data_IF_390271387653
#
_entry.id   IF_390271387653
#
_cell.length_a   1.000
_cell.length_b   1.000
_cell.length_c   1.000
_cell.angle_alpha   90.00
_cell.angle_beta   90.00
_cell.angle_gamma   90.00
#
_symmetry.space_group_name_H-M   'P 1'
#
loop_
_entity.id
_entity.type
_entity.pdbx_description
1 polymer ?
#
# COMPACT_ATOMS: atom_id res chain seq x y z
N UNK A 1 9.08 22.69 7.55
CA UNK A 1 9.25 21.04 7.45
C UNK A 1 10.30 20.47 8.08
N UNK A 2 10.17 19.39 8.85
CA UNK A 2 10.95 18.15 9.43
C UNK A 2 12.67 18.82 8.91
N UNK A 3 13.67 18.92 9.87
CA UNK A 3 14.53 18.90 9.75
C UNK A 3 15.41 18.27 10.69
N UNK A 4 16.75 17.86 10.26
CA UNK A 4 17.78 17.34 11.45
C UNK A 4 18.69 18.10 12.45
N UNK A 5 19.05 18.19 13.58
CA UNK A 5 19.65 18.44 13.92
C UNK A 5 21.09 18.51 13.35
N UNK A 6 21.82 17.55 12.62
CA UNK A 6 22.94 17.43 11.84
C UNK A 6 23.03 18.39 10.48
N UNK A 7 21.98 19.10 10.63
CA UNK A 7 22.12 20.09 9.39
C UNK A 7 22.66 21.77 9.50
N UNK A 8 22.96 21.80 10.78
CA UNK A 8 24.00 22.83 11.64
C UNK A 8 25.08 22.36 11.05
N UNK A 9 25.88 24.25 11.55
CA UNK A 9 26.97 24.21 10.83
C UNK A 9 27.71 24.19 12.56
N UNK A 10 27.33 24.41 13.85
CA UNK A 10 27.35 23.98 15.25
C UNK A 10 26.58 22.83 15.97
N UNK A 11 26.50 21.78 15.86
CA UNK A 11 25.50 20.98 16.50
C UNK A 11 25.39 21.04 18.03
N UNK A 12 26.44 21.72 18.55
CA UNK A 12 26.84 21.97 20.31
C UNK A 12 25.98 23.06 20.07
N UNK A 13 26.19 23.93 20.09
CA UNK A 13 24.84 25.32 19.86
C UNK A 13 23.15 25.26 19.80
N UNK A 14 22.99 24.20 17.93
CA UNK A 14 22.00 23.43 18.07
C UNK A 14 20.94 22.60 19.08
N UNK A 15 21.94 21.96 19.68
CA UNK A 15 21.76 20.97 20.68
C UNK A 15 21.24 21.90 22.21
N UNK A 16 21.81 22.68 22.71
CA UNK A 16 21.48 23.56 23.64
C UNK A 16 20.34 24.85 23.08
N UNK A 17 20.38 25.06 21.78
CA UNK A 17 18.84 25.64 21.50
C UNK A 17 17.42 25.43 21.46
N UNK A 18 17.49 24.30 20.57
CA UNK A 18 16.96 22.52 20.88
C UNK A 18 16.09 22.41 22.18
N UNK A 19 16.53 22.60 22.94
CA UNK A 19 16.07 22.18 24.32
C UNK A 19 14.67 23.11 24.99
N UNK A 20 15.06 24.20 25.12
CA UNK A 20 14.16 26.15 24.90
C UNK A 20 13.44 25.45 24.25
N UNK A 21 13.42 25.53 23.19
CA UNK A 21 12.28 25.32 21.51
C UNK A 21 11.43 24.72 21.50
N UNK A 22 11.23 23.16 22.32
CA UNK A 22 11.29 22.07 22.58
C UNK A 22 10.19 22.18 24.13
N UNK A 23 10.82 23.00 24.94
CA UNK A 23 10.05 22.82 26.20
C UNK A 23 8.86 24.04 26.13
N UNK A 24 8.89 25.06 25.18
CA UNK A 24 7.56 26.29 24.79
C UNK A 24 6.85 26.02 23.65
N UNK A 25 7.47 24.39 23.25
CA UNK A 25 6.18 24.39 22.18
C UNK A 25 6.70 24.86 21.02
N UNK A 26 7.60 25.49 20.85
CA UNK A 26 7.66 25.88 19.14
C UNK A 26 8.50 24.59 18.25
N UNK A 27 9.13 23.96 18.66
CA UNK A 27 9.46 22.84 18.20
C UNK A 27 8.55 21.47 18.37
N UNK A 28 8.06 20.38 17.18
CA UNK A 28 7.67 19.59 17.82
C UNK A 28 8.90 18.26 17.63
N UNK A 29 9.37 17.69 18.78
CA UNK A 29 10.28 16.25 18.26
C UNK A 29 9.91 15.27 17.60
N UNK A 30 10.10 14.82 17.11
CA UNK A 30 9.92 13.58 16.29
C UNK A 30 10.87 12.09 17.08
N UNK A 31 10.12 11.49 17.73
CA UNK A 31 10.80 11.00 18.71
C UNK A 31 11.44 9.55 18.10
N UNK A 32 12.92 8.95 18.39
CA UNK A 32 13.19 7.61 17.97
C UNK A 32 12.59 6.77 19.08
N UNK A 33 11.62 5.92 18.53
CA UNK A 33 11.13 4.44 19.75
C UNK A 33 11.66 3.09 19.14
N UNK A 34 12.03 2.24 20.06
CA UNK A 34 12.39 1.34 19.47
C UNK A 34 11.87 0.29 20.43
N UNK A 35 11.71 -1.23 19.55
CA UNK A 35 11.21 -2.24 20.21
C UNK A 35 11.93 -3.14 21.06
N UNK A 36 11.73 -4.37 21.89
CA UNK A 36 12.28 -5.00 21.97
C UNK A 36 13.66 -5.03 21.96
N UNK A 37 14.43 -5.84 22.83
CA UNK A 37 15.39 -6.29 21.74
C UNK A 37 14.94 -7.74 21.16
N UNK A 38 15.93 -8.24 19.68
CA UNK A 38 15.50 -9.40 18.81
C UNK A 38 14.09 -9.19 17.97
N UNK A 39 13.41 -8.47 18.09
CA UNK A 39 12.53 -7.92 17.47
C UNK A 39 12.57 -6.81 15.78
N UNK A 40 11.77 -7.24 15.16
CA UNK A 40 11.76 -6.60 13.55
C UNK A 40 10.34 -5.66 13.95
N UNK A 41 10.79 -4.40 13.54
CA UNK A 41 9.54 -3.71 12.80
C UNK A 41 9.66 -3.38 11.01
N UNK A 42 8.74 -3.20 10.80
CA UNK A 42 8.32 -3.15 9.10
C UNK A 42 7.54 -2.04 9.07
N UNK A 43 8.06 -0.72 8.04
CA UNK A 43 7.05 0.29 8.14
C UNK A 43 6.97 0.47 6.73
N UNK A 44 5.72 0.74 5.85
CA UNK A 44 5.19 0.80 4.18
C UNK A 44 4.69 2.53 4.50
N UNK A 45 5.32 3.73 4.05
CA UNK A 45 4.31 4.86 4.10
C UNK A 45 4.26 5.55 2.64
N UNK A 46 3.38 6.13 2.17
CA UNK A 46 3.08 6.32 1.27
C UNK A 46 1.86 7.15 0.97
N UNK A 47 2.04 8.38 0.10
CA UNK A 47 0.90 9.70 -0.14
C UNK A 47 0.07 8.89 -0.96
N UNK A 48 -1.09 9.54 -0.91
CA UNK A 48 -2.32 9.44 -1.52
C UNK A 48 -3.02 10.81 -2.36
N UNK A 49 -3.20 11.00 -3.08
CA UNK A 49 -4.48 12.07 -3.50
C UNK A 49 -5.84 11.82 -3.34
N UNK A 50 -6.67 12.14 -3.26
CA UNK A 50 -8.05 11.83 -3.21
C UNK A 50 -8.99 13.41 -4.64
N UNK A 51 -8.74 12.01 -5.56
CA UNK A 51 -9.43 12.66 -7.05
C UNK A 51 -10.53 12.00 -7.02
N UNK A 52 -11.47 12.88 -7.55
CA UNK A 52 -13.12 12.51 -8.33
C UNK A 52 -13.07 11.13 -8.86
N UNK A 53 -12.04 10.50 -9.19
CA UNK A 53 -11.86 9.29 -9.63
C UNK A 53 -11.31 8.24 -8.38
N UNK A 54 -10.95 8.32 -7.38
CA UNK A 54 -10.99 8.18 -6.44
C UNK A 54 -8.93 7.89 -6.03
N UNK A 55 -8.69 7.32 -4.88
CA UNK A 55 -7.45 7.50 -4.63
C UNK A 55 -6.59 6.92 -5.56
N UNK A 56 -5.68 7.73 -5.34
CA UNK A 56 -4.20 7.79 -6.56
C UNK A 56 -3.07 7.81 -5.77
N UNK A 57 -2.54 6.41 -5.81
CA UNK A 57 -0.73 6.82 -4.80
C UNK A 57 -0.12 7.42 -6.00
N UNK A 58 0.94 8.43 -4.86
CA UNK A 58 1.62 9.04 -6.28
C UNK A 58 3.30 8.47 -5.38
N UNK A 59 3.47 8.31 -4.13
CA UNK A 59 4.70 8.01 -3.83
C UNK A 59 4.38 6.06 -3.66
N UNK A 60 5.75 5.57 -4.35
CA UNK A 60 5.34 3.55 -4.15
C UNK A 60 7.03 3.56 -3.61
N UNK A 61 7.24 2.60 -2.91
CA UNK A 61 8.14 1.71 -2.56
C UNK A 61 8.39 0.41 -3.14
N UNK A 62 9.61 0.34 -3.26
CA UNK A 62 9.54 -1.13 -3.97
C UNK A 62 9.51 -2.30 -3.31
N UNK A 63 8.48 -3.11 -2.98
CA UNK A 63 8.24 -3.69 -2.26
C UNK A 63 8.13 -5.25 -3.02
N UNK A 64 8.83 -5.50 -3.16
CA UNK A 64 8.63 -7.03 -3.87
C UNK A 64 8.09 -8.41 -2.72
N UNK A 65 7.18 -8.73 -3.63
CA UNK A 65 6.61 -10.22 -2.75
C UNK A 65 7.36 -11.38 -3.26
N UNK A 66 7.98 -11.15 -3.97
CA UNK A 66 8.53 -12.99 -3.97
C UNK A 66 10.13 -13.36 -3.21
N UNK A 67 10.27 -11.92 -2.52
CA UNK A 67 11.70 -12.12 -2.26
C UNK A 67 11.51 -12.85 -0.96
N UNK A 68 9.94 -12.81 -0.16
CA UNK A 68 9.62 -13.01 1.20
C UNK A 68 8.95 -13.69 1.45
N UNK A 69 9.22 -15.03 2.03
CA UNK A 69 8.71 -16.27 2.50
C UNK A 69 7.96 -15.94 3.78
N UNK A 70 6.74 -16.32 4.13
CA UNK A 70 6.17 -16.23 5.58
C UNK A 70 5.43 -17.41 5.69
N UNK A 71 5.72 -18.41 6.95
CA UNK A 71 4.66 -19.44 7.23
C UNK A 71 3.10 -18.96 7.52
N UNK A 72 3.04 -18.08 8.11
CA UNK A 72 1.38 -17.81 7.86
C UNK A 72 0.94 -16.79 6.65
N UNK A 73 -0.03 -16.75 6.70
CA UNK A 73 -0.58 -15.70 5.59
C UNK A 73 -2.60 -16.18 6.25
N UNK A 74 -2.70 -14.41 5.72
CA UNK A 74 -4.16 -14.33 5.85
C UNK A 74 -5.47 -15.27 5.85
N UNK A 75 -6.08 -15.83 6.95
CA UNK A 75 -6.65 -17.02 6.80
C UNK A 75 -8.53 -16.49 6.76
N UNK A 76 -8.98 -15.51 7.12
CA UNK A 76 -10.14 -14.71 6.86
C UNK A 76 -10.48 -15.12 5.75
N UNK A 77 -11.93 -15.31 5.23
CA UNK A 77 -11.94 -15.19 3.50
C UNK A 77 -12.69 -13.92 3.44
N UNK A 78 -13.20 -12.94 3.86
CA UNK A 78 -13.67 -11.64 3.88
C UNK A 78 -12.71 -10.96 3.13
N UNK A 79 -11.11 -10.90 4.29
CA UNK A 79 -10.08 -10.06 4.21
C UNK A 79 -9.31 -10.58 3.06
N UNK A 80 -9.32 -11.95 2.63
CA UNK A 80 -8.44 -12.09 1.36
C UNK A 80 -9.12 -11.91 0.37
N UNK A 81 -10.67 -12.01 0.75
CA UNK A 81 -11.26 -11.41 -1.07
C UNK A 81 -10.88 -9.80 -1.24
N UNK A 82 -10.77 -8.78 -0.05
CA UNK A 82 -10.76 -7.66 0.10
C UNK A 82 -9.20 -7.18 -0.21
N UNK A 83 -8.05 -8.16 0.20
CA UNK A 83 -6.48 -7.69 -0.35
C UNK A 83 -6.76 -8.04 -1.44
N UNK A 84 -7.09 -8.84 -2.62
CA UNK A 84 -7.23 -9.37 -3.51
C UNK A 84 -7.85 -8.17 -4.74
N UNK A 85 -8.72 -7.46 -4.39
CA UNK A 85 -9.44 -6.13 -4.40
C UNK A 85 -8.47 -5.26 -5.19
N UNK A 86 -8.73 -4.86 -6.11
CA UNK A 86 -7.86 -3.17 -6.60
C UNK A 86 -8.62 -2.09 -5.39
N UNK A 87 -7.53 -1.13 -5.16
CA UNK A 87 -7.68 0.17 -4.81
C UNK A 87 -7.84 1.14 -5.12
N UNK A 88 -7.44 1.12 -7.01
CA UNK A 88 -7.69 1.85 -7.72
C UNK A 88 -9.07 1.46 -8.90
N UNK A 89 -9.90 2.51 -8.71
CA UNK A 89 -10.80 2.69 -9.79
C UNK A 89 -11.38 2.31 -11.09
N UNK A 90 -10.01 2.67 -11.52
CA UNK A 90 -9.58 2.29 -12.99
C UNK A 90 -9.23 0.85 -13.56
N UNK A 91 -8.63 0.09 -12.28
CA UNK A 91 -8.09 -1.24 -12.38
C UNK A 91 -9.48 -2.00 -11.78
N UNK A 92 -10.20 -1.71 -11.41
CA UNK A 92 -11.72 -2.16 -11.00
C UNK A 92 -12.54 -2.30 -12.16
N UNK A 93 -12.75 -1.09 -12.54
CA UNK A 93 -13.25 -0.81 -14.18
C UNK A 93 -12.90 -1.60 -15.18
N UNK A 94 -11.64 -1.52 -15.10
CA UNK A 94 -11.06 -3.01 -16.71
C UNK A 94 -10.99 -3.89 -15.95
N UNK A 95 -11.14 -4.83 -14.97
CA UNK A 95 -11.11 -6.20 -14.23
C UNK A 95 -13.19 -6.03 -14.70
N UNK A 96 -13.71 -5.43 -14.33
CA UNK A 96 -15.15 -5.39 -14.80
C UNK A 96 -15.69 -5.83 -15.80
N UNK A 97 -14.84 -5.12 -17.39
CA UNK A 97 -14.96 -5.15 -18.41
C UNK A 97 -14.06 -6.20 -18.98
N UNK A 98 -13.78 -6.57 -18.38
CA UNK A 98 -12.69 -8.02 -18.69
C UNK A 98 -13.40 -9.25 -17.85
N UNK A 99 -14.21 -9.22 -16.89
CA UNK A 99 -14.94 -10.08 -16.57
C UNK A 99 -16.39 -10.33 -17.24
N UNK A 100 -16.55 -9.31 -17.79
CA UNK A 100 -18.14 -8.75 -18.31
C UNK A 100 -18.14 -9.53 -20.02
N UNK A 101 -16.66 -9.46 -20.75
CA UNK A 101 -15.89 -10.15 -21.50
C UNK A 101 -15.82 -11.41 -21.88
N UNK A 102 -15.38 -12.02 -20.62
CA UNK A 102 -15.32 -13.50 -20.77
C UNK A 102 -16.63 -14.51 -20.11
N UNK A 103 -17.87 -13.29 -19.89
CA UNK A 103 -18.90 -13.85 -19.26
C UNK A 103 -19.80 -14.17 -20.91
N UNK A 104 -19.64 -13.18 -22.14
CA UNK A 104 -19.99 -13.30 -22.89
C UNK A 104 -19.34 -14.19 -24.24
N UNK A 105 -18.09 -14.61 -23.66
CA UNK A 105 -17.47 -15.80 -24.53
C UNK A 105 -17.80 -17.19 -24.05
N UNK A 106 -18.85 -17.61 -22.84
CA UNK A 106 -18.84 -18.94 -22.23
C UNK A 106 -20.53 -18.65 -22.26
N UNK A 107 -21.98 -17.72 -22.79
CA UNK A 107 -22.90 -17.98 -22.92
C UNK A 107 -23.47 -18.29 -24.56
N UNK A 108 -22.49 -18.30 -25.14
CA UNK A 108 -22.52 -18.82 -26.75
C UNK A 108 -21.69 -20.16 -27.17
N UNK A 109 -22.76 -21.20 -26.71
CA UNK A 109 -22.30 -22.44 -27.20
C UNK A 109 -23.18 -23.54 -26.49
N UNK A 110 -25.06 -23.51 -27.02
CA UNK A 110 -25.63 -24.60 -26.53
C UNK A 110 -26.65 -24.88 -27.81
N UNK A 111 -26.72 -26.08 -28.28
CA UNK A 111 -27.50 -26.42 -28.95
C UNK A 111 -28.22 -25.76 -30.26
N UNK A 112 -28.24 -26.18 -31.80
CA UNK A 112 -29.34 -27.77 -32.36
C UNK A 112 -27.95 -27.85 -33.42
N UNK A 113 -27.35 -29.07 -33.93
CA UNK A 113 -28.26 -29.88 -34.61
C UNK A 113 -27.49 -31.61 -34.71
N UNK A 114 -28.48 -32.43 -34.62
CA UNK A 114 -28.27 -33.68 -34.90
C UNK A 114 -27.63 -34.40 -36.42
N UNK A 115 -27.15 -35.72 -36.33
CA UNK A 115 -26.64 -36.71 -37.30
C UNK A 115 -25.54 -36.40 -38.72
N UNK A 116 -24.73 -37.03 -38.71
CA UNK A 116 -24.55 -38.16 -39.68
C UNK A 116 -23.20 -39.08 -39.84
N UNK A 117 -22.69 -39.55 -39.84
CA UNK A 117 -21.92 -40.85 -40.45
C UNK A 117 -20.79 -40.85 -40.08
N UNK A 118 -20.23 -42.29 -40.07
CA UNK A 118 -18.36 -42.61 -39.62
C UNK A 118 -17.74 -42.26 -38.94
#
# INVERSE_FOLDING_TARGET
MPFTLRAFEDEGKARLGVVECAKHELLQPFNVLHEKEGELVAQFKFTVLLMANGPMRITSELFQNELYKSEHEVQDPELKTLLQSSASRKTQKKKKKKASKTAENASGQTAEENEAAE
#
